data_IF_373755777831
#
_entry.id   IF_373755777831
#
_cell.length_a   1.000
_cell.length_b   1.000
_cell.length_c   1.000
_cell.angle_alpha   90.00
_cell.angle_beta   90.00
_cell.angle_gamma   90.00
#
_symmetry.space_group_name_H-M   'P 1'
#
loop_
_entity.id
_entity.type
_entity.pdbx_description
1 polymer ?
#
# COMPACT_ATOMS: atom_id res chain seq x y z
N UNK A 1 -13.80 -7.56 -19.08
CA UNK A 1 -12.85 -8.13 -18.41
C UNK A 1 -11.37 -7.53 -18.75
N UNK A 2 -10.73 -7.81 -18.04
CA UNK A 2 -9.08 -7.57 -18.74
C UNK A 2 -8.57 -8.71 -19.04
N UNK A 3 -8.98 -9.73 -19.11
CA UNK A 3 -8.51 -10.83 -19.50
C UNK A 3 -7.41 -11.15 -20.77
N UNK A 4 -8.21 -10.47 -21.58
CA UNK A 4 -7.27 -10.58 -22.98
C UNK A 4 -5.66 -10.07 -22.91
N UNK A 5 -5.69 -8.66 -22.26
CA UNK A 5 -4.67 -7.98 -21.99
C UNK A 5 -3.36 -9.24 -21.05
N UNK A 6 -4.28 -9.79 -20.39
CA UNK A 6 -3.35 -10.60 -18.72
C UNK A 6 -2.74 -11.53 -19.93
N UNK A 7 -3.47 -12.52 -20.86
CA UNK A 7 -3.12 -13.14 -21.64
C UNK A 7 -2.08 -12.57 -22.50
N UNK A 8 -2.14 -11.79 -22.96
CA UNK A 8 -1.15 -11.12 -23.94
C UNK A 8 0.28 -10.84 -23.39
N UNK A 9 -0.07 -10.09 -21.96
CA UNK A 9 1.09 -10.03 -21.37
C UNK A 9 2.09 -11.56 -20.90
N UNK A 10 1.26 -12.35 -20.25
CA UNK A 10 1.62 -13.04 -19.46
C UNK A 10 2.34 -14.33 -20.72
N UNK A 11 1.74 -14.32 -21.38
CA UNK A 11 2.71 -15.38 -22.73
C UNK A 11 3.66 -15.00 -23.55
N UNK A 12 4.29 -13.65 -23.26
CA UNK A 12 5.44 -12.89 -23.46
C UNK A 12 6.44 -13.80 -22.50
N UNK A 13 6.36 -14.47 -21.18
CA UNK A 13 7.50 -15.27 -20.21
C UNK A 13 6.83 -16.38 -20.00
N UNK A 14 5.43 -16.75 -20.83
CA UNK A 14 4.87 -17.87 -20.70
C UNK A 14 4.32 -18.17 -21.67
N UNK A 15 4.58 -18.72 -22.65
CA UNK A 15 4.03 -19.22 -23.88
C UNK A 15 3.21 -20.31 -23.59
N UNK A 16 3.22 -21.22 -22.95
CA UNK A 16 2.28 -22.50 -22.97
C UNK A 16 1.18 -22.09 -22.29
N UNK A 17 0.97 -20.92 -21.92
CA UNK A 17 -0.83 -20.36 -20.75
C UNK A 17 -1.27 -21.23 -21.85
N UNK A 18 -2.23 -22.21 -21.35
CA UNK A 18 -3.56 -22.36 -22.31
C UNK A 18 -5.04 -21.17 -22.24
N UNK A 19 -5.47 -21.70 -23.05
CA UNK A 19 -6.98 -20.52 -22.77
C UNK A 19 -8.11 -21.11 -22.10
N UNK A 20 -8.42 -20.36 -21.30
CA UNK A 20 -9.48 -20.60 -20.36
C UNK A 20 -8.61 -20.61 -18.91
N UNK A 21 -7.33 -20.75 -18.88
CA UNK A 21 -6.83 -20.68 -17.73
C UNK A 21 -6.69 -19.73 -16.36
N UNK A 22 -7.11 -18.21 -16.59
CA UNK A 22 -7.28 -17.32 -16.00
C UNK A 22 -8.93 -17.33 -15.26
N UNK A 23 -9.02 -17.79 -14.05
CA UNK A 23 -10.38 -17.61 -13.66
C UNK A 23 -10.49 -16.17 -12.84
N UNK A 24 -11.66 -15.40 -12.65
CA UNK A 24 -11.74 -14.44 -11.86
C UNK A 24 -11.22 -14.40 -10.54
N UNK A 25 -10.76 -13.85 -9.73
CA UNK A 25 -10.35 -13.55 -8.22
C UNK A 25 -10.61 -12.44 -7.77
N UNK A 26 -9.46 -11.18 -7.10
CA UNK A 26 -10.20 -10.12 -6.52
C UNK A 26 -9.37 -9.07 -7.05
N UNK A 27 -9.41 -7.94 -6.95
CA UNK A 27 -8.96 -6.94 -6.96
C UNK A 27 -8.47 -5.90 -6.05
N UNK A 28 -7.34 -5.56 -5.89
CA UNK A 28 -7.04 -4.53 -4.67
C UNK A 28 -7.21 -2.72 -4.79
N UNK A 29 -7.16 -2.04 -3.59
CA UNK A 29 -7.22 -0.71 -3.87
C UNK A 29 -6.13 0.39 -3.28
N UNK A 30 -5.61 0.60 -3.66
CA UNK A 30 -3.92 1.31 -2.80
C UNK A 30 -4.39 2.80 -2.22
N UNK A 31 -4.04 2.16 -1.29
CA UNK A 31 -4.05 3.80 0.00
C UNK A 31 -3.03 4.88 -0.54
N UNK A 32 -3.60 5.65 -1.98
CA UNK A 32 -2.43 6.29 -2.62
C UNK A 32 -2.84 8.07 -1.57
N UNK A 33 -1.65 8.48 -1.65
CA UNK A 33 -1.27 9.88 -0.98
C UNK A 33 -1.74 10.93 -2.33
N UNK A 34 -1.16 10.09 -3.65
CA UNK A 34 -0.93 11.13 -4.68
C UNK A 34 -2.18 10.89 -5.72
N UNK A 35 -2.18 11.92 -6.74
CA UNK A 35 -3.90 11.96 -7.16
C UNK A 35 -3.58 11.43 -9.03
N UNK A 36 -4.50 10.98 -9.88
CA UNK A 36 -4.14 10.64 -11.14
C UNK A 36 -3.28 12.04 -11.43
N UNK A 37 -2.03 11.93 -12.40
CA UNK A 37 -1.09 12.62 -13.22
C UNK A 37 0.15 13.40 -11.96
N UNK A 38 0.05 12.84 -10.99
CA UNK A 38 1.08 13.37 -10.04
C UNK A 38 2.21 12.40 -10.27
N UNK A 39 3.35 13.25 -10.48
CA UNK A 39 4.66 12.49 -11.31
C UNK A 39 5.32 11.63 -10.76
N UNK A 40 5.43 11.81 -9.04
CA UNK A 40 5.87 11.15 -7.70
C UNK A 40 5.23 10.28 -7.27
N UNK A 41 5.63 8.87 -6.89
CA UNK A 41 4.86 7.95 -5.57
C UNK A 41 5.89 8.65 -4.11
N UNK A 42 4.75 8.95 -3.61
CA UNK A 42 5.00 9.66 -2.40
C UNK A 42 4.92 8.33 -1.02
N UNK A 43 6.33 8.59 -0.43
CA UNK A 43 6.35 7.95 0.83
C UNK A 43 5.07 7.51 2.09
N UNK A 44 5.26 6.69 2.52
CA UNK A 44 4.41 6.41 3.89
C UNK A 44 4.47 7.32 4.88
N UNK A 45 3.75 8.33 5.13
CA UNK A 45 3.25 8.65 5.96
C UNK A 45 2.61 8.57 7.69
N UNK A 46 3.70 8.98 8.58
CA UNK A 46 3.28 8.57 10.47
C UNK A 46 3.24 9.86 10.52
N UNK A 47 2.01 10.11 11.07
CA UNK A 47 1.61 11.70 11.66
C UNK A 47 0.96 11.27 13.19
N UNK A 48 2.00 12.25 13.66
CA UNK A 48 1.27 12.25 15.03
C UNK A 48 0.69 13.54 15.97
N UNK A 49 0.96 13.67 17.15
CA UNK A 49 0.26 15.35 17.49
C UNK A 49 0.62 16.24 16.96
N UNK A 50 2.51 16.07 17.06
CA UNK A 50 3.05 17.20 16.64
C UNK A 50 2.48 17.90 15.19
N UNK A 51 2.05 16.85 14.28
CA UNK A 51 2.13 17.12 12.87
C UNK A 51 0.38 17.79 13.11
N UNK A 52 -0.65 16.83 13.53
CA UNK A 52 -2.00 17.39 13.24
C UNK A 52 -2.66 18.07 14.63
N UNK A 53 -2.28 18.27 15.32
CA UNK A 53 -2.40 18.64 17.09
C UNK A 53 -3.05 17.90 17.67
N UNK A 54 -3.98 16.53 17.30
CA UNK A 54 -4.46 15.77 18.07
C UNK A 54 -3.68 14.84 19.33
N UNK A 55 -4.04 15.30 20.59
CA UNK A 55 -3.47 14.30 21.43
C UNK A 55 -3.73 12.61 21.48
N UNK A 56 -2.88 11.65 21.30
CA UNK A 56 -3.37 10.30 21.37
C UNK A 56 -3.95 10.06 20.25
N UNK A 57 -3.90 10.65 19.02
CA UNK A 57 -3.90 9.94 17.58
C UNK A 57 -2.51 9.69 16.58
N UNK A 58 -2.56 8.55 16.02
CA UNK A 58 -1.56 8.72 15.33
C UNK A 58 -2.11 7.70 13.65
N UNK A 59 -1.77 8.88 12.97
CA UNK A 59 -2.32 8.21 11.22
C UNK A 59 -1.37 7.92 10.92
N UNK A 60 -0.98 6.55 10.37
CA UNK A 60 -0.85 5.88 9.22
C UNK A 60 -1.25 5.96 7.68
N UNK A 61 -0.66 6.96 6.84
CA UNK A 61 -1.15 7.14 5.54
C UNK A 61 -0.18 6.56 4.46
N UNK A 62 -0.70 6.36 3.43
CA UNK A 62 -0.22 6.31 1.98
C UNK A 62 0.39 4.34 2.32
N UNK A 63 0.45 3.82 3.24
CA UNK A 63 0.61 2.19 3.49
C UNK A 63 0.00 1.36 2.41
N UNK A 64 0.42 1.69 1.38
CA UNK A 64 0.58 0.84 -0.21
C UNK A 64 2.23 -0.15 -0.04
N UNK A 65 2.04 -0.82 -1.06
CA UNK A 65 3.56 -2.04 -0.99
C UNK A 65 4.40 -1.25 -0.79
N UNK A 66 5.52 -1.35 0.29
CA UNK A 66 5.61 -2.91 0.83
C UNK A 66 5.12 -2.79 2.21
N UNK A 67 3.46 -2.34 2.66
CA UNK A 67 3.54 -2.24 3.99
C UNK A 67 3.14 -3.55 4.73
N UNK A 68 2.76 -4.47 4.20
CA UNK A 68 2.67 -5.77 4.84
C UNK A 68 3.93 -6.21 4.79
N UNK A 69 4.84 -6.18 4.42
CA UNK A 69 6.48 -6.55 4.52
C UNK A 69 6.74 -5.69 5.69
N UNK A 70 6.73 -4.29 5.57
CA UNK A 70 7.36 -3.71 6.58
C UNK A 70 6.52 -3.37 7.87
N UNK A 71 5.27 -3.83 8.06
CA UNK A 71 4.01 -3.85 9.34
C UNK A 71 4.92 -4.10 10.18
N UNK A 72 6.12 -4.68 10.52
CA UNK A 72 6.15 -4.99 12.21
C UNK A 72 7.28 -3.70 12.15
N UNK A 73 8.34 -3.41 10.97
CA UNK A 73 8.46 -1.69 11.86
C UNK A 73 7.66 -0.55 11.56
N UNK A 74 6.84 -0.81 10.85
CA UNK A 74 5.99 0.61 10.97
C UNK A 74 5.45 0.60 12.83
N UNK A 75 5.20 -0.55 13.10
CA UNK A 75 4.25 -0.94 14.66
C UNK A 75 5.83 -0.40 15.43
N UNK A 76 7.01 -0.71 15.08
CA UNK A 76 8.06 0.07 16.33
C UNK A 76 8.54 1.12 15.87
N UNK A 77 8.15 1.67 14.88
CA UNK A 77 8.30 3.24 14.52
C UNK A 77 7.09 4.00 15.18
N UNK A 78 5.82 3.39 15.52
CA UNK A 78 4.49 3.55 16.81
C UNK A 78 5.16 3.75 17.30
N UNK A 79 5.87 2.64 18.01
CA UNK A 79 6.07 2.78 19.57
C UNK A 79 7.61 3.11 20.11
N UNK A 80 8.39 3.31 19.36
CA UNK A 80 9.61 3.78 19.82
C UNK A 80 9.43 5.74 19.69
N UNK A 81 9.08 6.35 19.19
CA UNK A 81 8.85 7.50 19.59
C UNK A 81 8.27 8.29 20.16
N UNK A 82 7.75 7.46 21.49
CA UNK A 82 6.76 7.70 22.93
C UNK A 82 5.49 7.90 22.47
N UNK A 83 4.62 7.33 23.34
CA UNK A 83 3.68 7.74 23.65
C UNK A 83 4.14 8.56 25.04
N UNK A 84 4.40 9.74 24.78
CA UNK A 84 4.14 10.67 25.55
C UNK A 84 2.98 10.87 25.96
N UNK A 85 2.09 10.54 27.01
CA UNK A 85 0.44 10.69 27.15
C UNK A 85 1.06 9.91 28.65
N UNK A 86 1.08 10.63 29.35
CA UNK A 86 0.86 10.18 31.00
C UNK A 86 -0.65 9.61 31.15
N UNK A 87 -0.43 8.80 31.80
CA UNK A 87 -1.41 8.06 32.66
C UNK A 87 -1.80 8.77 33.58
#
# INVERSE_FOLDING_TARGET
>A
SRAGAFYAAIRRYWPGLADGALQPAYAGIRPKLQGPGDPEARDFVIQRAAGHGVPGLVNLLGIESPGLTACLALAEQVLDQGISGSA
#
